data_IF_809053660110
#
_entry.id   IF_809053660110
#
_cell.length_a   1.000
_cell.length_b   1.000
_cell.length_c   1.000
_cell.angle_alpha   90.00
_cell.angle_beta   90.00
_cell.angle_gamma   90.00
#
_symmetry.space_group_name_H-M   'P 1'
#
loop_
_entity.id
_entity.type
_entity.pdbx_description
1 polymer ?
#
# COMPACT_ATOMS: atom_id res chain seq x y z
N UNK A 1 -18.51 4.87 12.63
CA UNK A 1 -17.35 3.96 12.84
C UNK A 1 -16.42 4.33 14.29
N UNK A 2 -15.96 2.87 14.42
CA UNK A 2 -15.59 3.02 16.44
C UNK A 2 -14.18 3.07 16.13
N UNK A 3 -13.43 3.25 15.28
CA UNK A 3 -12.14 3.03 14.93
C UNK A 3 -11.60 2.69 13.69
N UNK A 4 -10.02 2.88 13.51
CA UNK A 4 -9.43 2.97 12.29
C UNK A 4 -8.64 1.46 11.63
N UNK A 5 -8.93 0.64 10.62
CA UNK A 5 -8.52 -0.45 10.13
C UNK A 5 -7.54 0.02 9.18
N UNK A 6 -6.11 -0.05 9.36
CA UNK A 6 -4.94 0.38 8.71
C UNK A 6 -4.19 -1.29 8.13
N UNK A 7 -4.23 -1.56 6.64
CA UNK A 7 -3.35 -2.56 5.94
C UNK A 7 -2.14 -2.37 5.82
N UNK A 8 -0.89 -2.93 5.96
CA UNK A 8 0.25 -2.16 5.89
C UNK A 8 0.32 -3.34 4.58
N UNK A 9 1.61 -2.56 3.58
CA UNK A 9 1.36 -3.57 1.87
C UNK A 9 3.42 -3.54 1.92
N UNK A 10 4.08 -4.73 2.34
CA UNK A 10 4.43 -5.36 2.77
C UNK A 10 5.41 -6.37 1.72
N UNK A 11 4.47 -6.22 0.52
CA UNK A 11 5.01 -7.00 -1.17
C UNK A 11 4.87 -6.56 -1.95
N UNK A 12 5.15 -6.88 -3.14
CA UNK A 12 5.15 -6.64 -4.78
C UNK A 12 3.98 -7.07 -5.19
N UNK A 13 3.45 -8.40 -4.51
CA UNK A 13 2.12 -9.03 -4.93
C UNK A 13 1.09 -8.05 -4.18
N UNK A 14 1.15 -8.08 -3.23
CA UNK A 14 -0.04 -6.99 -2.36
C UNK A 14 -0.01 -5.68 -3.20
N UNK A 15 1.21 -5.01 -3.41
CA UNK A 15 0.74 -3.80 -4.17
C UNK A 15 0.58 -4.40 -6.09
N UNK A 16 0.93 -5.01 -6.32
CA UNK A 16 -0.05 -5.82 -7.30
C UNK A 16 -1.82 -5.81 -7.42
N UNK A 17 -1.94 -5.95 -6.34
CA UNK A 17 -3.44 -6.79 -5.73
C UNK A 17 -3.98 -5.68 -5.11
N UNK A 18 -3.40 -4.69 -4.93
CA UNK A 18 -4.08 -4.00 -3.51
C UNK A 18 -5.55 -3.53 -3.59
N UNK A 19 -5.86 -3.45 -4.61
CA UNK A 19 -7.63 -3.19 -4.70
C UNK A 19 -8.29 -4.05 -4.36
N UNK A 20 -8.32 -5.20 -3.92
CA UNK A 20 -8.70 -6.50 -3.46
C UNK A 20 -8.60 -6.45 -1.93
N UNK A 21 -8.11 -5.66 -1.07
CA UNK A 21 -7.84 -5.38 0.16
C UNK A 21 -8.69 -3.95 0.25
N UNK A 22 -9.65 -3.12 -0.58
CA UNK A 22 -10.13 -1.82 -0.45
C UNK A 22 -11.86 -2.54 -0.26
N UNK A 23 -11.91 -3.20 1.03
CA UNK A 23 -12.97 -3.58 1.49
C UNK A 23 -14.28 -2.90 2.62
N UNK A 24 -15.34 -3.39 2.35
CA UNK A 24 -16.19 -1.98 3.70
C UNK A 24 -15.31 -2.48 4.94
N UNK A 25 -15.41 -1.38 5.85
CA UNK A 25 -14.30 -1.34 6.66
C UNK A 25 -12.92 -1.23 7.10
N UNK A 26 -12.19 -1.26 6.14
CA UNK A 26 -10.61 -1.02 5.79
C UNK A 26 -10.70 0.73 5.14
N UNK A 27 -10.22 1.55 5.79
CA UNK A 27 -9.92 2.51 6.23
C UNK A 27 -8.68 3.58 5.01
N UNK A 28 -7.89 2.91 5.13
CA UNK A 28 -6.07 2.84 4.94
C UNK A 28 -5.46 1.87 4.20
N UNK A 29 -4.48 1.92 3.71
CA UNK A 29 -2.81 1.10 3.59
C UNK A 29 -2.31 2.13 3.83
N UNK A 30 -0.90 1.24 4.49
CA UNK A 30 0.29 2.00 4.22
C UNK A 30 1.73 0.97 3.69
N UNK A 31 2.84 1.40 3.83
CA UNK A 31 3.70 0.31 3.06
C UNK A 31 4.52 -0.31 4.12
N UNK A 32 5.04 -1.25 4.69
CA UNK A 32 6.61 -1.14 5.15
C UNK A 32 7.56 -1.24 4.42
N UNK A 33 8.47 -0.21 4.73
CA UNK A 33 9.18 0.28 3.48
C UNK A 33 10.85 -0.68 4.02
N UNK A 34 10.91 -1.46 4.84
CA UNK A 34 11.99 -2.47 4.78
C UNK A 34 11.60 -4.06 4.02
N UNK A 35 10.53 -4.18 4.16
CA UNK A 35 10.01 -5.47 3.90
C UNK A 35 9.60 -5.56 2.41
N UNK A 36 9.05 -4.30 1.79
CA UNK A 36 9.09 -4.18 0.61
C UNK A 36 9.48 -3.58 -0.02
N UNK A 37 10.64 -3.07 0.20
CA UNK A 37 12.55 -3.29 -0.24
C UNK A 37 12.89 -4.67 -0.42
N UNK A 38 12.93 -5.46 0.15
CA UNK A 38 13.08 -6.48 -0.01
C UNK A 38 12.61 -7.65 -0.69
N UNK A 39 11.24 -7.26 -0.72
CA UNK A 39 10.26 -7.83 -1.90
C UNK A 39 10.47 -7.45 -3.26
N UNK A 40 10.97 -6.51 -3.56
CA UNK A 40 11.08 -5.40 -4.59
C UNK A 40 12.47 -6.11 -5.22
N UNK A 41 13.62 -6.13 -4.41
CA UNK A 41 15.12 -6.97 -4.96
C UNK A 41 14.65 -8.14 -5.27
N UNK A 42 14.00 -9.45 -4.19
CA UNK A 42 14.30 -10.31 -4.81
C UNK A 42 12.73 -11.06 -5.50
N UNK A 43 11.86 -10.20 -6.04
CA UNK A 43 10.93 -10.57 -7.24
C UNK A 43 11.72 -10.67 -8.43
N UNK A 44 11.32 -12.30 -8.85
CA UNK A 44 12.19 -12.45 -10.29
C UNK A 44 11.97 -11.93 -11.80
N UNK A 45 10.92 -10.69 -11.49
CA UNK A 45 10.49 -10.05 -12.80
C UNK A 45 9.94 -8.59 -11.90
N UNK A 46 10.57 -8.20 -11.03
CA UNK A 46 10.29 -6.93 -10.04
C UNK A 46 9.77 -5.35 -10.71
N UNK A 47 8.19 -5.55 -11.20
CA UNK A 47 7.41 -4.33 -11.72
C UNK A 47 7.55 -3.07 -11.68
N UNK A 48 8.20 -2.87 -10.16
CA UNK A 48 8.58 -1.66 -9.67
C UNK A 48 10.36 -1.78 -8.92
N UNK A 49 10.50 -0.74 -9.47
CA UNK A 49 12.32 -0.40 -9.09
C UNK A 49 12.49 0.26 -7.60
N UNK A 50 11.51 0.79 -6.87
CA UNK A 50 11.95 1.37 -5.69
C UNK A 50 10.28 1.97 -5.27
N UNK A 51 10.35 1.95 -3.35
CA UNK A 51 8.82 2.84 -2.67
C UNK A 51 7.71 3.29 -4.20
N UNK A 52 8.45 4.86 -4.68
CA UNK A 52 7.88 5.29 -5.01
C UNK A 52 6.54 5.07 -6.32
N UNK A 53 7.63 4.49 -7.25
CA UNK A 53 6.76 3.21 -7.93
C UNK A 53 5.77 2.36 -7.74
N UNK A 54 5.68 1.46 -6.70
CA UNK A 54 4.54 1.01 -5.52
C UNK A 54 3.80 1.90 -5.09
N UNK A 55 3.72 3.15 -4.50
CA UNK A 55 3.07 3.53 -3.75
C UNK A 55 2.15 4.72 -5.04
N UNK A 56 2.66 4.89 -6.17
CA UNK A 56 1.87 5.51 -7.27
C UNK A 56 1.19 4.46 -8.01
N UNK A 57 1.20 3.28 -8.24
CA UNK A 57 0.71 2.19 -8.52
C UNK A 57 -0.48 2.38 -7.31
N UNK A 58 -0.52 2.01 -6.37
CA UNK A 58 -1.00 1.88 -5.12
C UNK A 58 -2.38 2.84 -5.33
N UNK A 59 -2.02 4.51 -5.53
CA UNK A 59 -2.66 5.59 -5.47
C UNK A 59 -3.45 5.64 -6.54
N UNK A 60 -3.05 4.85 -8.07
CA UNK A 60 -3.90 4.52 -8.83
C UNK A 60 -4.77 3.71 -9.17
N UNK A 61 -4.61 2.46 -8.40
CA UNK A 61 -5.38 1.55 -8.24
C UNK A 61 -7.16 1.61 -7.23
N UNK A 62 -6.33 2.30 -6.13
CA UNK A 62 -7.43 3.45 -4.71
C UNK A 62 -8.25 4.04 -5.55
N UNK A 63 -8.20 4.86 -6.20
CA UNK A 63 -8.38 6.44 -6.93
C UNK A 63 -9.83 6.40 -6.78
N UNK A 64 -10.48 5.05 -6.66
CA UNK A 64 -11.62 5.21 -7.08
C UNK A 64 -12.16 4.39 -5.97
N UNK A 65 -12.30 4.46 -4.75
CA UNK A 65 -12.31 3.87 -3.30
C UNK A 65 -12.26 4.72 -2.28
N UNK A 66 -12.68 3.47 -1.12
CA UNK A 66 -12.65 5.04 0.02
C UNK A 66 -11.41 4.72 1.07
N UNK A 67 -10.90 3.72 0.50
CA UNK A 67 -9.50 3.45 0.80
C UNK A 67 -8.57 4.56 0.63
N UNK A 68 -8.05 5.59 1.64
CA UNK A 68 -6.65 5.91 1.46
C UNK A 68 -5.38 5.43 1.78
N UNK A 69 -4.46 6.13 1.35
CA UNK A 69 -2.92 5.78 0.75
C UNK A 69 -1.91 6.68 1.68
N UNK A 70 -1.68 6.14 3.06
CA UNK A 70 -0.55 6.61 3.49
C UNK A 70 0.80 6.17 3.23
N UNK A 71 1.46 7.14 3.03
CA UNK A 71 2.37 7.30 2.31
C UNK A 71 4.08 7.90 3.09
N UNK A 72 3.62 8.16 4.25
CA UNK A 72 4.55 8.64 5.15
C UNK A 72 5.66 7.86 5.99
N UNK A 73 6.85 8.12 6.51
CA UNK A 73 7.50 7.25 7.04
C UNK A 73 7.20 7.23 8.41
N UNK A 74 6.12 7.41 9.10
CA UNK A 74 5.60 6.68 10.24
C UNK A 74 3.84 6.87 9.80
N UNK A 75 2.99 6.09 10.45
CA UNK A 75 1.61 6.34 10.61
C UNK A 75 1.33 7.59 10.85
N UNK A 76 1.51 8.51 10.51
CA UNK A 76 1.05 10.23 10.44
C UNK A 76 0.52 10.45 9.04
N UNK A 77 -0.74 9.93 9.04
CA UNK A 77 -1.77 10.47 7.90
C UNK A 77 -2.39 11.41 9.24
N UNK A 78 -3.03 12.86 9.37
CA UNK A 78 -4.02 13.66 9.31
C UNK A 78 -5.30 13.09 8.46
N UNK A 79 -5.99 12.44 9.86
CA UNK A 79 -7.55 12.36 9.57
C UNK A 79 -8.11 13.52 8.98
#
# INVERSE_FOLDING_TARGET
NNGILIIQIDSVEAVINVQKLAKPGVDMVTFGENDLNFSIESYPSAPFKNLQECIAHVEAQLADTHVKVGAGSSPSGSL
#
